data_IF_290842855492
#
_entry.id   IF_290842855492
#
_cell.length_a   1.000
_cell.length_b   1.000
_cell.length_c   1.000
_cell.angle_alpha   90.00
_cell.angle_beta   90.00
_cell.angle_gamma   90.00
#
_symmetry.space_group_name_H-M   'P 1'
#
loop_
_entity.id
_entity.type
_entity.pdbx_description
1 polymer ?
#
# COMPACT_ATOMS: atom_id res chain seq x y z
N UNK A 1 -15.58 -15.41 28.59
CA UNK A 1 -14.11 -15.10 28.37
C UNK A 1 -14.36 -14.40 27.28
N UNK A 2 -14.05 -13.30 27.05
CA UNK A 2 -13.39 -12.67 25.60
C UNK A 2 -12.54 -13.20 25.05
N UNK A 3 -12.32 -14.35 24.32
CA UNK A 3 -11.24 -14.80 23.34
C UNK A 3 -10.56 -13.86 22.39
N UNK A 4 -9.43 -14.08 23.46
CA UNK A 4 -8.06 -13.00 22.89
C UNK A 4 -8.13 -13.27 21.56
N UNK A 5 -8.50 -11.61 20.59
CA UNK A 5 -8.29 -11.85 19.34
C UNK A 5 -6.88 -11.94 19.27
N UNK A 6 -6.77 -12.93 17.65
CA UNK A 6 -4.55 -13.03 17.24
C UNK A 6 -4.96 -11.40 16.58
N UNK A 7 -3.57 -11.01 17.13
CA UNK A 7 -3.41 -9.64 15.91
C UNK A 7 -3.49 -9.77 14.91
N UNK A 8 -3.87 -8.52 14.13
CA UNK A 8 -3.89 -8.75 12.48
C UNK A 8 -3.25 -7.66 12.13
N UNK A 9 -3.52 -7.54 10.84
CA UNK A 9 -2.69 -6.03 10.02
C UNK A 9 -3.29 -5.21 10.22
N UNK A 10 -4.01 -4.70 10.93
CA UNK A 10 -4.31 -2.92 11.35
C UNK A 10 -3.33 -2.43 12.26
N UNK A 11 -2.35 -3.10 13.17
CA UNK A 11 -0.90 -2.55 13.41
C UNK A 11 0.12 -3.15 13.26
N UNK A 12 1.51 -2.71 13.60
CA UNK A 12 1.71 -1.50 14.91
C UNK A 12 1.52 -0.58 14.00
N UNK A 13 1.41 0.11 12.85
CA UNK A 13 1.54 1.10 11.92
C UNK A 13 -0.53 0.99 11.69
N UNK A 14 -0.73 2.05 12.19
CA UNK A 14 -2.31 2.17 12.01
C UNK A 14 -2.77 3.14 10.63
N UNK A 15 -4.06 2.15 10.39
CA UNK A 15 -4.15 2.91 9.35
C UNK A 15 -4.79 4.37 9.27
N UNK A 16 -4.73 4.90 8.19
CA UNK A 16 -5.36 5.77 7.74
C UNK A 16 -7.07 5.92 7.54
N UNK A 17 -7.48 6.89 8.27
CA UNK A 17 -8.97 6.64 8.78
C UNK A 17 -9.79 8.13 7.33
N UNK A 18 -10.76 7.58 6.72
CA UNK A 18 -11.51 8.73 5.54
C UNK A 18 -12.29 9.37 6.70
N UNK A 19 -12.13 9.36 7.78
CA UNK A 19 -12.39 10.65 9.01
C UNK A 19 -11.75 11.89 8.29
N UNK A 20 -10.27 11.67 7.90
CA UNK A 20 -9.21 12.50 7.03
C UNK A 20 -9.74 13.74 5.85
N UNK A 21 -10.95 12.79 5.64
CA UNK A 21 -11.45 13.61 4.10
C UNK A 21 -12.17 14.78 4.64
N UNK A 22 -12.49 14.93 5.82
CA UNK A 22 -13.26 15.73 6.39
C UNK A 22 -14.59 16.35 5.79
N UNK A 23 -15.47 15.00 5.24
CA UNK A 23 -16.51 15.02 4.56
C UNK A 23 -17.40 15.32 5.69
N UNK A 24 -18.70 15.93 5.26
CA UNK A 24 -20.02 16.32 6.34
C UNK A 24 -20.70 14.56 5.86
N UNK A 25 -22.03 14.77 6.73
CA UNK A 25 -22.75 13.44 6.50
C UNK A 25 -23.52 13.60 5.40
N UNK A 26 -23.03 12.52 4.45
CA UNK A 26 -23.77 12.11 3.16
C UNK A 26 -23.09 12.77 2.34
N UNK A 27 -22.29 13.28 2.23
CA UNK A 27 -20.86 14.29 1.59
C UNK A 27 -20.36 12.82 0.39
N UNK A 28 -20.32 12.88 -0.62
CA UNK A 28 -19.49 12.06 -1.27
C UNK A 28 -17.89 12.90 -1.65
N UNK A 29 -17.01 12.37 -1.48
CA UNK A 29 -15.88 12.80 -2.08
C UNK A 29 -16.08 13.56 -3.47
N UNK A 30 -15.47 14.53 -3.88
CA UNK A 30 -15.31 15.16 -4.66
C UNK A 30 -13.40 16.24 -4.71
N UNK A 31 -13.36 16.36 -6.77
CA UNK A 31 -12.25 16.88 -6.78
C UNK A 31 -10.74 16.47 -6.06
N UNK A 32 -10.11 17.64 -5.45
CA UNK A 32 -8.80 16.67 -4.91
C UNK A 32 -8.97 15.47 -3.76
N UNK A 33 -10.33 15.84 -2.76
CA UNK A 33 -10.79 15.17 -1.55
C UNK A 33 -10.90 13.29 -2.59
N UNK A 34 -11.51 12.97 -3.74
CA UNK A 34 -11.89 12.09 -4.31
C UNK A 34 -10.25 11.39 -4.20
N UNK A 35 -9.63 12.15 -5.03
CA UNK A 35 -8.14 11.72 -5.19
C UNK A 35 -7.49 11.43 -3.55
N UNK A 36 -7.94 11.63 -2.85
CA UNK A 36 -7.39 11.61 -1.08
C UNK A 36 -8.28 10.77 -0.89
N UNK A 37 -9.50 10.04 -1.11
CA UNK A 37 -9.59 8.84 -1.23
C UNK A 37 -9.45 7.74 -1.69
N UNK A 38 -8.73 7.78 -2.66
CA UNK A 38 -8.25 6.84 -3.37
C UNK A 38 -6.63 6.90 -3.03
N UNK A 39 -5.88 7.59 -2.73
CA UNK A 39 -4.68 7.77 -1.94
C UNK A 39 -5.06 6.92 -0.88
N UNK A 40 -5.87 7.03 0.18
CA UNK A 40 -6.01 6.19 1.89
C UNK A 40 -6.67 4.84 1.05
N UNK A 41 -6.71 4.43 0.06
CA UNK A 41 -6.88 3.14 -0.25
C UNK A 41 -5.67 2.23 -0.67
N UNK A 42 -4.81 3.56 -1.66
CA UNK A 42 -3.20 2.66 -1.69
C UNK A 42 -2.65 2.88 -0.69
N UNK A 43 -2.59 3.61 0.35
CA UNK A 43 -1.99 3.76 1.39
C UNK A 43 -2.09 2.89 2.28
N UNK A 44 -3.55 2.27 2.59
CA UNK A 44 -3.86 1.68 3.85
C UNK A 44 -3.74 -0.21 3.31
N UNK A 45 -3.29 -0.21 1.65
CA UNK A 45 -2.81 -1.34 1.25
C UNK A 45 -1.54 -1.96 1.41
N UNK A 46 -0.48 -0.99 1.11
CA UNK A 46 0.71 -0.61 1.63
C UNK A 46 1.11 -0.98 3.18
N UNK A 47 0.03 0.06 4.07
CA UNK A 47 0.38 -0.31 5.92
C UNK A 47 -0.18 -1.78 6.14
N UNK A 48 -1.07 -2.51 5.51
CA UNK A 48 -1.73 -3.87 5.68
C UNK A 48 -0.40 -4.92 5.02
N UNK A 49 0.02 -4.17 4.22
CA UNK A 49 1.42 -5.46 4.01
C UNK A 49 2.74 -5.51 4.93
N UNK A 50 2.90 -3.86 4.91
CA UNK A 50 4.21 -3.66 6.03
C UNK A 50 3.71 -4.56 7.74
N UNK A 51 2.43 -4.33 8.30
CA UNK A 51 2.05 -4.57 9.45
C UNK A 51 2.12 -5.99 9.06
N UNK A 52 1.53 -6.96 8.58
CA UNK A 52 1.18 -8.26 7.81
C UNK A 52 3.04 -8.92 7.80
N UNK A 53 4.01 -8.51 7.53
CA UNK A 53 5.28 -8.71 7.22
C UNK A 53 5.92 -8.51 8.61
N UNK A 54 5.43 -7.28 9.59
CA UNK A 54 6.12 -6.94 10.50
C UNK A 54 5.61 -8.06 11.99
N UNK A 55 4.45 -8.19 12.02
CA UNK A 55 3.87 -9.34 12.41
C UNK A 55 4.33 -10.56 12.43
N UNK A 56 4.69 -11.03 11.62
CA UNK A 56 4.83 -12.24 11.32
C UNK A 56 6.95 -12.79 10.92
N UNK A 57 7.47 -11.68 10.96
CA UNK A 57 8.71 -11.72 10.10
C UNK A 57 9.92 -12.51 11.00
N UNK A 58 9.38 -12.40 12.27
CA UNK A 58 10.52 -13.11 13.38
C UNK A 58 10.32 -14.76 13.46
N UNK A 59 8.43 -14.97 13.81
CA UNK A 59 8.07 -16.24 14.02
C UNK A 59 8.22 -17.47 12.15
N UNK A 60 8.53 -16.71 10.90
CA UNK A 60 8.70 -16.98 9.92
C UNK A 60 9.94 -17.84 9.69
N UNK A 61 10.53 -17.12 10.63
CA UNK A 61 12.57 -17.50 10.72
C UNK A 61 12.22 -18.28 11.89
N UNK A 62 12.04 -18.30 13.05
CA UNK A 62 11.97 -19.41 13.93
C UNK A 62 11.15 -20.53 13.94
N UNK A 63 9.87 -20.68 13.23
CA UNK A 63 8.92 -22.08 13.12
C UNK A 63 8.72 -22.27 11.68
N UNK A 64 8.98 -21.54 10.59
CA UNK A 64 8.56 -21.53 9.27
C UNK A 64 9.85 -22.76 8.71
N UNK A 65 9.53 -23.65 7.79
CA UNK A 65 10.44 -24.31 7.04
C UNK A 65 11.09 -23.14 5.67
N UNK A 66 12.31 -23.51 5.69
CA UNK A 66 13.03 -23.12 4.48
C UNK A 66 12.28 -22.39 3.19
N UNK A 67 11.06 -23.38 2.82
CA UNK A 67 10.10 -22.78 1.82
C UNK A 67 9.18 -21.46 2.22
N UNK A 68 8.82 -21.94 3.57
CA UNK A 68 7.90 -20.77 4.20
C UNK A 68 8.41 -18.83 4.14
N UNK A 69 10.18 -19.54 4.77
CA UNK A 69 11.22 -18.13 4.53
C UNK A 69 11.19 -17.42 2.88
N UNK A 70 11.59 -18.42 1.88
CA UNK A 70 11.34 -18.46 0.63
C UNK A 70 10.02 -17.31 0.01
N UNK A 71 9.54 -18.03 0.74
CA UNK A 71 7.99 -17.59 -0.31
C UNK A 71 7.33 -15.84 0.56
N UNK A 72 8.01 -16.02 1.99
CA UNK A 72 7.61 -14.88 2.69
C UNK A 72 8.53 -13.37 2.23
N UNK A 73 10.05 -14.19 1.65
CA UNK A 73 10.64 -12.78 1.33
C UNK A 73 10.24 -12.36 0.30
N UNK A 74 9.82 -13.11 -0.85
CA UNK A 74 9.53 -12.74 -2.02
C UNK A 74 8.42 -11.93 -2.06
N UNK A 75 6.96 -12.18 -1.05
CA UNK A 75 6.42 -11.32 -0.54
C UNK A 75 6.87 -10.23 0.53
N UNK A 76 7.72 -10.22 1.00
CA UNK A 76 8.55 -8.82 1.14
C UNK A 76 8.67 -7.60 0.58
N UNK A 77 9.91 -8.47 -0.61
CA UNK A 77 9.97 -8.01 -1.83
C UNK A 77 9.27 -7.07 -2.81
N UNK A 78 8.38 -7.80 -2.61
CA UNK A 78 6.87 -7.22 -3.48
C UNK A 78 6.58 -5.72 -2.89
N UNK A 79 6.06 -6.12 -1.57
CA UNK A 79 5.84 -4.48 -1.28
C UNK A 79 7.23 -3.68 -1.09
N UNK A 80 8.17 -3.66 -1.02
CA UNK A 80 9.23 -2.40 -1.48
C UNK A 80 9.14 -2.41 -2.93
N UNK A 81 8.76 -2.74 -3.80
CA UNK A 81 8.67 -2.94 -5.34
C UNK A 81 7.40 -1.87 -5.56
N UNK A 82 6.53 -2.07 -4.63
CA UNK A 82 5.18 -1.41 -4.64
C UNK A 82 5.49 -0.07 -3.89
N UNK A 83 5.66 0.42 -2.72
CA UNK A 83 6.28 1.71 -2.67
C UNK A 83 7.26 2.32 -3.35
N UNK A 84 7.97 1.71 -3.85
CA UNK A 84 8.99 2.50 -4.88
C UNK A 84 8.66 3.19 -5.67
N UNK A 85 7.39 2.10 -6.26
CA UNK A 85 6.96 2.12 -7.70
C UNK A 85 5.96 3.33 -7.80
N UNK A 86 4.74 3.37 -6.37
CA UNK A 86 4.28 4.76 -5.80
C UNK A 86 5.01 5.77 -5.57
N UNK A 87 5.78 6.12 -4.86
CA UNK A 87 6.41 7.08 -4.41
C UNK A 87 7.19 7.96 -5.98
N UNK A 88 7.66 6.61 -6.40
CA UNK A 88 8.32 7.36 -8.06
C UNK A 88 7.12 8.18 -9.13
N UNK A 89 6.30 7.39 -9.23
CA UNK A 89 5.03 7.85 -9.76
C UNK A 89 5.17 9.04 -9.38
N UNK A 90 4.72 9.17 -8.21
CA UNK A 90 4.58 10.19 -6.92
C UNK A 90 5.22 11.81 -7.94
N UNK A 91 6.75 11.61 -7.42
CA UNK A 91 7.74 12.14 -8.04
C UNK A 91 7.89 12.57 -8.97
N UNK A 92 7.63 12.16 -10.23
CA UNK A 92 7.99 12.31 -11.46
C UNK A 92 6.80 12.86 -12.53
N UNK A 93 5.56 12.27 -11.61
CA UNK A 93 4.09 12.57 -12.83
C UNK A 93 3.33 13.47 -12.16
N UNK A 94 3.05 12.81 -10.39
CA UNK A 94 1.81 13.44 -9.77
C UNK A 94 2.00 14.84 -9.07
N UNK A 95 3.32 15.13 -8.51
CA UNK A 95 3.30 16.42 -7.71
C UNK A 95 3.64 17.19 -8.60
N UNK A 96 4.70 17.19 -9.67
CA UNK A 96 4.80 18.10 -10.58
C UNK A 96 3.67 18.81 -11.46
N UNK A 97 2.59 17.86 -11.89
CA UNK A 97 0.91 18.19 -12.50
C UNK A 97 0.70 18.74 -11.25
N UNK A 98 0.38 18.35 -9.98
CA UNK A 98 -0.20 19.18 -8.97
C UNK A 98 0.43 20.93 -8.76
N UNK A 99 1.82 21.05 -8.95
CA UNK A 99 2.22 22.02 -8.68
C UNK A 99 1.97 23.37 -9.86
N UNK A 100 1.87 22.30 -11.36
CA UNK A 100 1.72 23.02 -12.29
C UNK A 100 0.17 23.22 -12.69
N UNK A 101 -0.57 22.67 -12.13
CA UNK A 101 -2.54 22.61 -12.30
C UNK A 101 -2.72 23.93 -11.08
N UNK A 102 -2.53 24.14 -10.08
CA UNK A 102 -2.68 24.78 -8.43
C UNK A 102 -1.98 26.36 -8.95
N UNK A 103 -0.87 26.00 -9.82
CA UNK A 103 0.47 27.17 -9.86
C UNK A 103 1.09 27.68 -8.61
N UNK A 104 1.23 26.75 -7.56
CA UNK A 104 2.00 27.08 -6.33
C UNK A 104 3.49 25.72 -6.40
N UNK A 105 4.56 26.75 -6.83
CA UNK A 105 5.38 25.92 -6.95
C UNK A 105 6.18 25.31 -5.57
N UNK A 106 6.63 24.12 -5.35
CA UNK A 106 6.99 23.30 -3.68
C UNK A 106 5.53 23.31 -3.23
N UNK A 107 4.43 23.14 -3.63
CA UNK A 107 3.62 22.72 -2.66
C UNK A 107 3.43 21.48 -2.74
N UNK A 108 4.13 20.63 -3.13
CA UNK A 108 4.49 18.94 -2.60
C UNK A 108 5.83 18.54 -1.93
N UNK A 109 6.56 20.11 -1.89
CA UNK A 109 7.88 20.08 -1.26
C UNK A 109 8.00 19.18 0.26
N UNK A 110 6.93 19.49 1.12
CA UNK A 110 6.74 18.41 1.76
C UNK A 110 6.64 17.15 2.07
N UNK A 111 6.23 16.45 1.05
CA UNK A 111 5.97 14.94 0.46
C UNK A 111 7.20 14.54 0.17
N UNK A 112 7.81 15.07 -1.05
CA UNK A 112 9.02 15.10 -1.12
C UNK A 112 10.52 14.95 0.06
N UNK A 113 10.42 15.29 0.76
CA UNK A 113 11.10 15.73 1.49
C UNK A 113 10.86 14.21 2.53
N UNK A 114 10.01 14.14 2.46
CA UNK A 114 9.09 13.10 3.33
C UNK A 114 9.71 11.46 2.77
N UNK A 115 9.36 11.48 1.34
CA UNK A 115 10.33 10.61 0.97
C UNK A 115 11.87 10.23 0.57
N UNK A 116 12.52 11.47 0.84
CA UNK A 116 13.84 11.38 1.42
C UNK A 116 14.09 10.71 2.65
N UNK A 117 13.55 11.22 4.21
CA UNK A 117 13.93 10.98 4.73
C UNK A 117 13.30 9.58 5.46
N UNK A 118 12.73 8.38 4.83
CA UNK A 118 12.71 7.27 4.86
C UNK A 118 13.44 6.53 3.66
N UNK A 119 14.20 7.12 2.83
CA UNK A 119 15.27 6.25 2.01
C UNK A 119 16.25 5.37 2.26
N UNK A 120 17.12 6.03 2.98
CA UNK A 120 18.13 4.80 3.22
C UNK A 120 17.67 3.83 4.08
N UNK A 121 16.19 3.58 4.67
CA UNK A 121 15.78 2.33 5.56
C UNK A 121 14.97 1.73 4.31
N UNK A 122 14.45 2.27 3.46
CA UNK A 122 13.72 1.72 1.97
C UNK A 122 14.95 0.61 1.36
N UNK A 123 16.29 1.39 1.47
CA UNK A 123 17.55 0.67 0.57
C UNK A 123 17.81 -0.56 1.64
N UNK A 124 18.18 -0.58 2.75
CA UNK A 124 18.42 -1.05 3.65
C UNK A 124 17.61 -2.85 3.63
N UNK A 125 15.78 -2.37 3.99
CA UNK A 125 15.26 -3.68 3.80
C UNK A 125 15.37 -3.95 2.18
N UNK A 126 15.50 -3.51 1.40
CA UNK A 126 15.63 -4.26 -0.01
C UNK A 126 16.96 -5.09 -0.26
N UNK A 127 18.06 -4.08 0.35
CA UNK A 127 19.72 -4.98 0.18
C UNK A 127 19.26 -6.30 0.97
N UNK A 128 18.97 -6.03 2.50
CA UNK A 128 19.20 -7.08 2.92
C UNK A 128 18.12 -8.34 2.22
N UNK A 129 16.71 -8.52 1.67
CA UNK A 129 16.19 -9.17 1.02
C UNK A 129 16.88 -9.47 -0.08
N UNK A 130 17.22 -8.82 -1.06
CA UNK A 130 18.14 -9.19 -2.15
C UNK A 130 19.15 -10.27 -1.80
N UNK A 131 20.06 -10.20 -0.59
CA UNK A 131 21.18 -10.79 -0.14
C UNK A 131 19.97 -12.50 0.00
N UNK A 132 19.51 -12.36 1.08
CA UNK A 132 18.51 -13.43 1.28
C UNK A 132 18.21 -14.19 0.39
N UNK A 133 17.60 -13.52 -0.63
CA UNK A 133 16.79 -14.89 -1.84
C UNK A 133 18.32 -14.59 -2.66
N UNK A 134 19.21 -13.95 -2.49
CA UNK A 134 20.29 -14.70 -3.40
C UNK A 134 21.14 -15.98 -2.98
N UNK A 135 21.07 -16.11 -1.11
CA UNK A 135 21.60 -17.51 -0.33
C UNK A 135 22.69 -16.40 -0.13
N UNK A 136 23.38 -15.28 0.14
CA UNK A 136 24.30 -14.51 0.35
C UNK A 136 24.42 -14.59 1.90
N UNK A 137 23.07 -14.52 2.63
CA UNK A 137 22.54 -13.85 3.99
C UNK A 137 21.76 -14.79 4.21
N UNK A 138 21.75 -15.39 5.69
CA UNK A 138 20.67 -16.17 6.10
C UNK A 138 19.31 -15.59 6.58
N UNK A 139 18.21 -15.65 6.48
CA UNK A 139 17.07 -14.86 7.11
C UNK A 139 17.03 -15.28 8.79
N UNK A 140 17.10 -13.34 9.07
CA UNK A 140 16.97 -13.39 10.75
C UNK A 140 15.86 -12.39 10.36
N UNK A 141 14.96 -12.71 10.84
CA UNK A 141 13.33 -12.07 11.31
C UNK A 141 13.68 -11.28 12.49
N UNK A 142 14.31 -11.22 13.01
CA UNK A 142 14.79 -10.09 14.11
C UNK A 142 15.77 -9.01 13.49
N UNK A 143 16.85 -9.15 12.96
CA UNK A 143 17.31 -8.12 12.11
C UNK A 143 16.47 -7.78 11.29
N UNK A 144 15.63 -8.68 10.34
CA UNK A 144 14.31 -8.02 9.22
C UNK A 144 13.49 -6.95 9.96
N UNK A 145 13.19 -7.29 11.56
CA UNK A 145 12.04 -6.29 12.12
C UNK A 145 13.04 -5.01 12.47
N UNK A 146 14.24 -5.14 13.21
CA UNK A 146 14.90 -3.72 12.97
C UNK A 146 15.27 -2.83 12.00
N UNK A 147 15.52 -3.70 10.77
CA UNK A 147 15.39 -2.89 9.44
C UNK A 147 13.90 -1.90 9.09
N UNK A 148 12.65 -2.69 9.27
CA UNK A 148 11.43 -2.13 9.11
C UNK A 148 11.61 -0.84 10.53
N UNK A 149 11.95 -1.48 11.79
CA UNK A 149 11.57 0.03 13.01
C UNK A 149 12.82 0.91 12.53
N UNK A 150 13.39 1.03 11.86
CA UNK A 150 14.33 2.16 11.18
C UNK A 150 13.98 3.71 10.36
N UNK A 151 12.26 3.22 9.81
CA UNK A 151 11.82 3.74 8.92
C UNK A 151 10.49 3.81 8.94
N UNK A 152 9.83 2.60 9.25
CA UNK A 152 8.39 2.31 9.22
C UNK A 152 7.71 3.47 9.98
N UNK A 153 7.85 3.91 11.00
CA UNK A 153 7.19 5.39 12.01
C UNK A 153 7.48 6.77 10.56
N UNK A 154 8.12 6.75 10.14
CA UNK A 154 8.99 8.34 9.10
C UNK A 154 7.46 7.79 7.71
N UNK A 155 7.73 6.46 7.68
CA UNK A 155 7.62 6.00 6.10
C UNK A 155 5.64 6.41 6.54
N UNK A 156 4.83 6.05 7.80
CA UNK A 156 3.58 6.44 8.11
C UNK A 156 3.43 7.36 8.54
N UNK A 157 4.05 8.11 9.15
CA UNK A 157 3.81 9.76 9.08
C UNK A 157 3.25 10.33 7.58
N UNK A 158 4.43 9.90 6.49
CA UNK A 158 3.94 10.74 5.15
C UNK A 158 3.23 10.00 4.96
N UNK A 159 2.67 8.79 4.34
CA UNK A 159 1.22 8.62 4.26
C UNK A 159 0.18 8.90 4.84
N UNK A 160 0.26 9.42 6.15
CA UNK A 160 -1.00 10.09 7.04
C UNK A 160 -0.47 11.77 6.60
N UNK A 161 -0.12 12.35 6.59
CA UNK A 161 0.65 13.68 5.91
C UNK A 161 -0.43 13.82 4.51
N UNK A 162 0.02 13.29 3.85
CA UNK A 162 -0.16 13.52 2.12
C UNK A 162 -1.47 13.45 2.29
N UNK A 163 -2.28 12.48 3.01
CA UNK A 163 -3.82 12.96 3.08
C UNK A 163 -4.19 14.13 3.03
N UNK A 164 -3.34 14.85 4.19
CA UNK A 164 -3.81 16.17 4.89
C UNK A 164 -3.73 17.28 3.75
N UNK A 165 -2.39 16.71 2.82
CA UNK A 165 -1.92 18.17 1.61
C UNK A 165 -3.26 17.73 0.74
N UNK A 166 -3.51 16.52 -0.22
CA UNK A 166 -4.59 16.47 -0.75
C UNK A 166 -5.74 16.87 -0.69
N UNK A 167 -6.56 16.82 0.90
CA UNK A 167 -7.68 17.56 1.57
C UNK A 167 -7.37 19.16 0.99
N UNK A 168 -6.27 19.73 1.86
CA UNK A 168 -5.98 21.02 2.02
C UNK A 168 -5.76 21.88 0.32
N UNK A 169 -5.31 20.98 -0.90
CA UNK A 169 -5.20 21.16 -1.97
C UNK A 169 -6.82 21.54 -2.18
N UNK A 170 -8.06 20.61 -1.85
CA UNK A 170 -9.27 20.71 -2.21
C UNK A 170 -9.68 21.92 -1.47
N UNK A 171 -9.29 22.21 -0.55
CA UNK A 171 -9.99 23.52 0.33
C UNK A 171 -9.44 24.51 -0.12
N UNK A 172 -7.89 24.83 -0.81
CA UNK A 172 -7.45 26.20 -0.95
C UNK A 172 -7.47 26.26 -2.45
N UNK A 173 -8.01 25.17 -3.13
CA UNK A 173 -7.48 25.32 -4.86
C UNK A 173 -8.31 24.22 -5.83
N UNK A 174 -9.52 24.20 -5.28
CA UNK A 174 -10.68 23.32 -6.11
C UNK A 174 -11.01 24.27 -7.32
N UNK A 175 -10.46 25.44 -7.31
CA UNK A 175 -11.01 26.57 -8.52
C UNK A 175 -10.19 26.51 -9.35
N UNK A 176 -8.62 25.69 -9.52
CA UNK A 176 -7.46 25.97 -10.37
C UNK A 176 -7.71 24.38 -11.31
N UNK A 177 -8.40 23.54 -10.95
CA UNK A 177 -8.22 22.54 -12.02
C UNK A 177 -9.75 21.86 -11.60
N UNK A 178 -9.94 20.57 -12.27
CA UNK A 178 -11.03 19.30 -12.24
C UNK A 178 -10.32 18.32 -11.87
N UNK A 179 -9.71 18.43 -10.62
CA UNK A 179 -8.79 17.92 -10.17
C UNK A 179 -9.15 15.78 -10.07
N UNK A 180 -10.51 15.59 -10.05
CA UNK A 180 -10.45 14.86 -10.20
C UNK A 180 -11.15 13.59 -11.67
N UNK A 181 -11.27 14.26 -12.43
CA UNK A 181 -11.02 14.09 -13.87
C UNK A 181 -9.51 13.85 -14.44
N UNK A 182 -9.15 15.39 -13.68
CA UNK A 182 -7.41 14.90 -13.94
C UNK A 182 -6.75 13.56 -13.26
N UNK A 183 -7.17 13.26 -12.02
CA UNK A 183 -6.93 11.92 -11.83
C UNK A 183 -6.99 10.68 -12.39
N UNK A 184 -8.01 10.96 -12.21
CA UNK A 184 -8.24 9.83 -13.19
C UNK A 184 -8.14 9.28 -14.36
N UNK A 185 -8.16 10.47 -15.23
CA UNK A 185 -7.20 9.92 -16.83
C UNK A 185 -5.89 9.69 -16.46
N UNK A 186 -4.80 10.68 -15.28
CA UNK A 186 -3.45 10.03 -15.24
C UNK A 186 -3.37 8.57 -14.73
N UNK A 187 -4.24 8.27 -13.98
CA UNK A 187 -4.39 6.84 -13.35
C UNK A 187 -4.14 5.68 -14.37
N UNK A 188 -5.18 6.28 -15.31
CA UNK A 188 -5.54 5.12 -16.32
C UNK A 188 -4.12 5.41 -17.46
N UNK A 189 -3.71 6.36 -18.13
CA UNK A 189 -2.53 6.48 -18.64
C UNK A 189 -1.32 5.91 -17.95
N UNK A 190 -0.83 5.93 -16.81
CA UNK A 190 0.02 4.92 -16.13
C UNK A 190 -0.22 3.73 -16.13
N UNK A 191 -1.72 2.79 -15.70
CA UNK A 191 -2.28 1.57 -16.15
C UNK A 191 -2.02 1.30 -17.28
N UNK A 192 -2.37 2.18 -18.06
CA UNK A 192 -1.84 1.65 -19.65
C UNK A 192 -0.36 1.61 -20.00
N UNK A 193 0.34 2.35 -19.74
CA UNK A 193 1.75 2.69 -19.92
C UNK A 193 2.69 1.49 -18.85
N UNK A 194 1.87 0.76 -17.89
CA UNK A 194 2.54 -0.20 -16.97
C UNK A 194 3.00 -1.42 -18.29
N UNK A 195 3.87 -1.74 -18.28
CA UNK A 195 4.39 -2.82 -19.22
C UNK A 195 4.98 -3.91 -18.57
N UNK A 196 4.98 -4.26 -17.09
CA UNK A 196 5.26 -5.46 -16.55
C UNK A 196 4.74 -6.47 -16.61
N UNK A 197 5.20 -7.42 -17.58
CA UNK A 197 4.59 -8.88 -17.87
C UNK A 197 3.93 -9.27 -16.61
N UNK A 198 4.79 -9.21 -15.34
CA UNK A 198 4.60 -9.88 -14.34
C UNK A 198 3.38 -9.04 -13.28
N UNK A 199 2.96 -7.82 -14.07
CA UNK A 199 1.97 -6.94 -13.11
C UNK A 199 0.92 -8.21 -12.65
N UNK A 200 0.22 -8.51 -13.70
CA UNK A 200 -0.62 -9.17 -13.38
C UNK A 200 -0.79 -10.44 -12.04
N UNK A 201 0.42 -11.20 -12.53
CA UNK A 201 0.25 -12.06 -12.00
C UNK A 201 1.32 -12.02 -10.19
N UNK A 202 1.41 -10.96 -9.62
CA UNK A 202 2.46 -10.13 -8.29
C UNK A 202 1.55 -8.44 -7.80
N UNK A 203 1.59 -7.63 -8.75
CA UNK A 203 0.82 -6.71 -8.35
C UNK A 203 -0.69 -6.86 -8.34
N UNK A 204 -1.08 -7.01 -9.01
CA UNK A 204 -2.99 -7.42 -8.75
C UNK A 204 -3.49 -8.01 -7.67
N UNK A 205 -2.90 -9.94 -7.56
CA UNK A 205 -2.69 -10.10 -6.58
C UNK A 205 -2.80 -9.69 -5.16
N UNK A 206 -1.62 -8.75 -4.98
CA UNK A 206 -0.88 -8.41 -3.75
C UNK A 206 -2.02 -7.01 -3.25
N UNK A 207 -2.48 -6.43 -4.38
CA UNK A 207 -3.71 -5.52 -3.83
C UNK A 207 -4.93 -5.91 -3.57
N UNK A 208 -5.10 -7.25 -3.83
CA UNK A 208 -6.31 -7.92 -3.80
C UNK A 208 -6.21 -8.75 -2.61
N UNK A 209 -5.60 -9.21 -2.27
CA UNK A 209 -5.10 -9.89 -0.93
C UNK A 209 -4.62 -8.52 0.15
N UNK A 210 -4.55 -7.79 0.11
CA UNK A 210 -4.34 -6.81 1.50
C UNK A 210 -5.14 -5.83 1.30
N UNK A 211 -6.47 -5.25 0.64
CA UNK A 211 -7.54 -4.57 0.22
C UNK A 211 -8.90 -5.18 1.33
N UNK A 212 -8.57 -4.94 1.80
CA UNK A 212 -10.11 -5.39 2.73
C UNK A 212 -11.66 -4.70 2.67
N UNK A 213 -12.59 -5.15 2.29
CA UNK A 213 -14.06 -4.82 1.85
C UNK A 213 -14.62 -4.29 2.78
N UNK A 214 -14.46 -4.49 4.51
CA UNK A 214 -15.31 -4.12 5.53
C UNK A 214 -15.02 -3.05 6.05
N UNK A 215 -13.41 -2.46 5.69
CA UNK A 215 -12.95 -1.25 6.09
C UNK A 215 -13.46 0.05 6.46
N UNK A 216 -13.73 0.53 7.85
CA UNK A 216 -15.04 1.70 8.15
C UNK A 216 -16.32 1.77 7.60
N UNK A 217 -16.99 0.84 7.13
CA UNK A 217 -18.31 0.58 6.79
C UNK A 217 -18.26 0.08 5.19
N UNK A 218 -17.23 -0.16 5.15
CA UNK A 218 -17.15 -0.68 3.45
C UNK A 218 -17.01 0.83 2.33
N UNK A 219 -16.72 1.67 3.06
CA UNK A 219 -16.88 3.11 1.99
C UNK A 219 -15.69 2.18 0.92
N UNK A 220 -15.06 2.02 0.51
CA UNK A 220 -14.22 1.39 -0.34
C UNK A 220 -14.45 0.03 -1.11
N UNK A 221 -15.64 -0.92 -0.50
CA UNK A 221 -15.64 -2.24 -0.82
C UNK A 221 -15.87 -2.22 -2.42
N UNK A 222 -16.79 -1.04 -3.01
CA UNK A 222 -16.54 -1.10 -4.77
C UNK A 222 -15.19 -0.80 -5.28
N UNK A 223 -14.03 -0.25 -4.20
CA UNK A 223 -12.89 -0.44 -5.20
C UNK A 223 -11.61 -1.79 -5.25
N UNK A 224 -11.45 -1.83 -6.32
CA UNK A 224 -11.24 -1.38 -7.71
C UNK A 224 -12.53 -1.27 -8.21
N UNK A 225 -13.21 -0.85 -9.17
CA UNK A 225 -14.28 -0.52 -9.93
C UNK A 225 -14.13 -1.27 -11.09
N UNK A 226 -14.26 -2.95 -10.86
CA UNK A 226 -14.14 -3.47 -11.91
C UNK A 226 -15.78 -4.14 -11.98
N UNK A 227 -15.81 -4.46 -13.70
CA UNK A 227 -17.43 -5.38 -13.36
C UNK A 227 -17.17 -6.88 -12.86
N UNK A 228 -17.93 -7.16 -12.10
CA UNK A 228 -18.57 -8.27 -11.76
C UNK A 228 -17.72 -9.35 -12.15
N UNK A 229 -17.27 -9.90 -13.67
CA UNK A 229 -16.64 -10.87 -14.33
C UNK A 229 -15.23 -10.70 -14.21
N UNK A 230 -14.90 -9.32 -14.60
CA UNK A 230 -13.48 -8.97 -14.13
C UNK A 230 -12.75 -8.87 -12.68
N UNK A 231 -13.94 -8.97 -11.78
CA UNK A 231 -13.10 -9.55 -10.45
C UNK A 231 -13.23 -10.99 -10.23
N UNK A 232 -13.90 -11.58 -11.23
CA UNK A 232 -13.97 -13.51 -11.05
C UNK A 232 -12.61 -14.07 -11.83
N UNK A 233 -12.48 -12.91 -13.24
CA UNK A 233 -10.92 -13.35 -13.43
C UNK A 233 -9.92 -13.13 -12.60
N UNK A 234 -10.03 -12.09 -11.63
CA UNK A 234 -8.54 -11.81 -10.59
C UNK A 234 -8.80 -13.09 -9.87
N UNK A 235 -10.01 -13.28 -9.44
CA UNK A 235 -10.06 -14.46 -8.24
C UNK A 235 -9.78 -15.72 -8.94
N UNK A 236 -10.36 -15.84 -9.52
CA UNK A 236 -10.11 -17.55 -10.44
C UNK A 236 -8.41 -17.54 -11.19
N UNK A 237 -8.15 -16.32 -11.75
CA UNK A 237 -6.52 -16.94 -12.66
C UNK A 237 -5.91 -16.11 -12.20
N UNK A 238 -5.85 -14.77 -11.29
CA UNK A 238 -4.68 -14.66 -10.90
C UNK A 238 -4.30 -14.41 -9.22
N UNK A 239 -5.18 -14.07 -9.09
CA UNK A 239 -4.86 -14.53 -7.63
C UNK A 239 -4.35 -16.19 -7.27
N UNK A 240 -4.48 -16.85 -7.60
CA UNK A 240 -4.05 -18.48 -7.05
C UNK A 240 -2.53 -19.02 -8.08
N UNK A 241 -1.90 -17.60 -8.94
CA UNK A 241 -0.48 -17.60 -9.18
C UNK A 241 -0.04 -16.79 -8.19
N UNK A 242 1.12 -17.43 -7.98
CA UNK A 242 2.00 -17.05 -6.81
C UNK A 242 0.89 -17.32 -5.22
N UNK A 243 -0.07 -18.61 -5.02
CA UNK A 243 -0.77 -18.30 -4.04
C UNK A 243 0.15 -18.95 -3.10
N UNK A 244 1.17 -19.14 -3.02
CA UNK A 244 2.06 -19.44 -1.65
C UNK A 244 2.39 -18.07 -1.18
N UNK A 245 2.28 -17.06 -1.81
CA UNK A 245 3.03 -15.98 -1.15
C UNK A 245 2.01 -15.08 -0.56
N UNK A 246 0.93 -15.44 -0.92
CA UNK A 246 -0.42 -13.81 -0.29
C UNK A 246 -1.21 -15.12 0.90
N UNK A 247 -0.38 -16.30 0.88
CA UNK A 247 -0.52 -16.67 2.58
C UNK A 247 -0.31 -15.56 3.88
N UNK A 248 0.86 -15.00 3.26
CA UNK A 248 1.38 -14.00 4.26
C UNK A 248 -0.07 -12.59 4.47
N UNK A 249 -0.70 -12.33 3.93
CA UNK A 249 -1.23 -11.26 3.41
C UNK A 249 -2.40 -10.91 4.40
N UNK A 250 -2.78 -9.56 4.08
CA UNK A 250 -4.36 -9.07 5.37
C UNK A 250 -5.30 -9.71 4.70
N UNK A 251 -5.69 -10.55 3.54
CA UNK A 251 -6.84 -11.00 3.18
C UNK A 251 -7.11 -12.21 2.07
N UNK A 252 -7.81 -12.78 2.41
CA UNK A 252 -8.47 -13.95 1.44
C UNK A 252 -8.55 -13.09 -0.16
N UNK A 253 -9.24 -14.33 -0.56
CA UNK A 253 -9.29 -13.85 -2.16
C UNK A 253 -10.76 -13.06 -2.20
N UNK A 254 -11.60 -13.54 -1.12
CA UNK A 254 -12.64 -12.44 -1.13
C UNK A 254 -12.65 -10.89 -0.51
N UNK A 255 -11.51 -10.85 -0.06
CA UNK A 255 -11.12 -9.34 0.29
C UNK A 255 -11.75 -8.84 1.77
N UNK A 256 -11.64 -10.43 2.57
CA UNK A 256 -11.77 -10.64 3.89
C UNK A 256 -10.74 -10.29 4.95
N UNK A 257 -10.74 -10.27 5.92
CA UNK A 257 -9.65 -10.64 6.83
C UNK A 257 -9.27 -12.16 7.18
N UNK A 258 -8.34 -12.29 7.16
CA UNK A 258 -7.77 -13.88 7.15
C UNK A 258 -6.91 -13.91 8.62
N UNK A 259 -6.60 -15.08 9.28
CA UNK A 259 -5.84 -14.90 10.06
C UNK A 259 -4.33 -15.38 9.30
N UNK A 260 -3.14 -14.69 10.06
CA UNK A 260 -2.02 -14.48 9.47
C UNK A 260 -1.34 -15.86 10.05
N UNK A 261 -0.52 -16.38 9.27
CA UNK A 261 0.10 -17.60 9.42
C UNK A 261 1.10 -18.08 10.85
N UNK A 262 1.95 -16.46 11.26
CA UNK A 262 3.29 -16.67 11.59
C UNK A 262 3.13 -15.65 12.48
N UNK A 263 1.35 -15.50 13.03
CA UNK A 263 1.21 -14.70 14.36
C UNK A 263 0.98 -15.90 15.64
#
# INVERSE_FOLDING_TARGET
MVASQKPWADGPFPLVSNAKLKLKDGETAQGAKEMAMEMIIVHNTLLRIINSIYLQCINVGVRGTQQDIDDFVQYARLWHKGVTHHHHTEETMIFPDIEGMAGVPGLMEANVAQHEAFHDGMESYKTYLDRVSAGEEKYDGLKFKQIIDSFADVLHQHLTDEIDTLVKLHEEHADKAEWGVWYKKTMEEILKATKDPEHATTVVPLIFTNHEKEFENGVSASWPPLPWFAMLIVKWWFIPTNKQWWRFSACDANMKRRELPFV
#
